data_IF_267358662174
#
_entry.id   IF_267358662174
#
_cell.length_a   1.000
_cell.length_b   1.000
_cell.length_c   1.000
_cell.angle_alpha   90.00
_cell.angle_beta   90.00
_cell.angle_gamma   90.00
#
_symmetry.space_group_name_H-M   'P 1'
#
loop_
_entity.id
_entity.type
_entity.pdbx_description
1 polymer ?
#
# COMPACT_ATOMS: atom_id res chain seq x y z
N UNK A 1 -18.55 -20.16 19.81
CA UNK A 1 -17.01 -20.54 19.54
C UNK A 1 -16.58 -19.50 19.17
N UNK A 2 -15.39 -18.85 19.32
CA UNK A 2 -14.59 -17.78 19.32
C UNK A 2 -14.57 -17.44 17.73
N UNK A 3 -15.17 -17.13 16.65
CA UNK A 3 -14.67 -17.38 15.39
C UNK A 3 -13.44 -16.07 15.44
N UNK A 4 -12.11 -17.04 15.48
CA UNK A 4 -11.12 -16.79 14.91
C UNK A 4 -10.87 -16.26 13.70
N UNK A 5 -10.90 -14.94 12.93
CA UNK A 5 -10.47 -14.46 12.17
C UNK A 5 -9.15 -15.21 11.82
N UNK A 6 -8.91 -15.81 10.70
CA UNK A 6 -7.60 -17.27 10.55
C UNK A 6 -6.58 -15.72 9.72
N UNK A 7 -5.80 -15.15 10.50
CA UNK A 7 -4.92 -14.14 10.42
C UNK A 7 -3.77 -14.83 9.52
N UNK A 8 -4.10 -14.93 7.92
CA UNK A 8 -2.90 -15.09 7.28
C UNK A 8 -2.25 -14.23 6.47
N UNK A 9 -1.62 -14.39 5.74
CA UNK A 9 -0.23 -13.05 5.69
C UNK A 9 -0.68 -11.92 4.86
N UNK A 10 -1.99 -11.99 4.52
CA UNK A 10 -2.94 -10.89 4.10
C UNK A 10 -2.70 -9.35 5.16
N UNK A 11 -2.77 -10.16 6.33
CA UNK A 11 -2.46 -9.06 7.21
C UNK A 11 -1.50 -8.53 7.43
N UNK A 12 -0.29 -8.70 7.04
CA UNK A 12 0.96 -8.15 7.29
C UNK A 12 0.84 -7.19 5.45
N UNK A 13 0.54 -7.38 4.77
CA UNK A 13 -0.01 -6.81 3.49
C UNK A 13 -0.68 -5.21 3.80
N UNK A 14 -1.86 -5.77 4.94
CA UNK A 14 -2.26 -4.19 4.87
C UNK A 14 -1.37 -3.25 5.93
N UNK A 15 -0.92 -3.70 6.78
CA UNK A 15 0.14 -2.95 7.45
C UNK A 15 0.81 -2.73 6.80
N UNK A 16 1.35 -3.02 5.52
CA UNK A 16 2.72 -2.56 4.92
C UNK A 16 1.77 -1.62 4.49
N UNK A 17 0.83 -1.85 3.26
CA UNK A 17 -0.04 -0.68 2.66
C UNK A 17 -0.30 0.51 3.62
N UNK A 18 -0.68 0.54 4.88
CA UNK A 18 -1.02 1.62 5.39
C UNK A 18 0.53 2.08 5.89
N UNK A 19 1.50 1.27 5.99
CA UNK A 19 3.05 2.14 5.66
C UNK A 19 3.13 3.00 4.29
N UNK A 20 2.97 2.41 3.57
CA UNK A 20 3.15 2.96 2.19
C UNK A 20 2.55 3.93 1.95
N UNK A 21 1.19 4.44 2.37
CA UNK A 21 0.38 5.46 2.39
C UNK A 21 0.98 6.47 3.41
N UNK A 22 1.24 5.95 4.45
CA UNK A 22 1.64 7.29 5.02
C UNK A 22 2.90 7.68 4.50
N UNK A 23 3.88 6.57 4.22
CA UNK A 23 5.86 7.42 3.76
C UNK A 23 5.27 7.95 2.21
N UNK A 24 4.59 8.03 1.34
CA UNK A 24 3.95 8.83 0.37
C UNK A 24 3.29 9.65 0.77
N UNK A 25 2.22 10.13 1.86
CA UNK A 25 1.27 11.04 1.66
C UNK A 25 1.22 11.79 3.16
N UNK A 26 2.08 11.78 4.16
CA UNK A 26 2.66 11.74 5.74
C UNK A 26 1.29 11.81 6.34
N UNK A 27 0.29 11.29 6.22
CA UNK A 27 -0.92 10.97 6.51
C UNK A 27 -1.10 9.57 7.16
N UNK A 28 -2.25 9.41 8.25
CA UNK A 28 -2.60 8.10 8.61
C UNK A 28 -3.71 7.72 7.22
N UNK A 29 -3.86 6.90 6.88
CA UNK A 29 -4.99 6.57 6.00
C UNK A 29 -6.77 6.66 6.90
N UNK A 30 -6.36 6.32 8.24
CA UNK A 30 -7.76 5.92 8.87
C UNK A 30 -7.13 6.89 10.01
N UNK A 31 -7.76 8.18 10.24
CA UNK A 31 -6.82 9.40 11.41
C UNK A 31 -8.04 8.92 12.71
N UNK A 32 -8.69 8.44 12.77
CA UNK A 32 -9.68 7.82 13.84
C UNK A 32 -9.57 6.53 14.65
N UNK A 33 -8.73 5.65 14.09
CA UNK A 33 -8.22 4.42 15.00
C UNK A 33 -7.48 4.23 15.82
N UNK A 34 -6.87 5.64 16.58
CA UNK A 34 -5.79 5.33 17.21
C UNK A 34 -6.84 5.36 19.00
N UNK A 35 -6.78 3.94 19.13
CA UNK A 35 -6.87 3.38 20.63
C UNK A 35 -7.93 3.06 20.81
N UNK A 36 -9.44 2.45 20.44
CA UNK A 36 -10.44 2.16 21.35
C UNK A 36 -11.34 1.25 20.08
N UNK A 37 -11.12 1.43 19.05
CA UNK A 37 -12.52 0.81 18.09
C UNK A 37 -11.57 -0.09 16.68
N UNK A 38 -10.50 -1.16 17.42
CA UNK A 38 -10.12 -1.85 16.60
C UNK A 38 -11.35 -2.76 15.64
N UNK A 39 -12.57 -2.91 16.40
CA UNK A 39 -13.57 -3.80 16.07
C UNK A 39 -14.41 -2.40 15.15
N UNK A 40 -14.51 -1.78 15.56
CA UNK A 40 -15.01 -0.63 14.45
C UNK A 40 -15.01 0.01 13.69
N UNK A 41 -13.23 -0.71 13.05
CA UNK A 41 -12.33 0.29 11.92
C UNK A 41 -12.81 -1.53 11.05
N UNK A 42 -13.48 -2.45 11.80
CA UNK A 42 -13.69 -3.42 10.36
C UNK A 42 -15.56 -2.91 9.80
N UNK A 43 -15.93 -2.10 10.48
CA UNK A 43 -17.40 -1.95 10.61
C UNK A 43 -17.30 -0.20 10.09
N UNK A 44 -16.55 0.88 10.08
CA UNK A 44 -16.34 2.26 9.68
C UNK A 44 -16.82 2.13 8.08
N UNK A 45 -17.30 2.76 7.52
CA UNK A 45 -17.39 3.49 5.74
C UNK A 45 -16.46 3.95 5.32
N UNK A 46 -15.51 4.48 6.18
CA UNK A 46 -14.56 5.24 5.87
C UNK A 46 -13.37 5.03 5.30
N UNK A 47 -13.01 5.66 4.29
CA UNK A 47 -12.33 5.42 3.24
C UNK A 47 -10.96 6.33 3.50
N UNK A 48 -9.88 6.16 3.05
CA UNK A 48 -8.83 6.51 3.43
C UNK A 48 -9.35 8.12 1.80
N UNK A 49 -8.57 8.83 2.04
CA UNK A 49 -8.11 9.68 1.43
C UNK A 49 -7.53 9.19 -0.06
N UNK A 50 -7.99 9.45 -0.87
CA UNK A 50 -7.07 9.42 -2.72
C UNK A 50 -5.47 10.06 -2.37
N UNK A 51 -4.30 8.81 -2.82
CA UNK A 51 -2.94 9.07 -2.48
C UNK A 51 -3.00 10.03 -3.80
N UNK A 52 -3.31 9.89 -4.81
CA UNK A 52 -3.37 11.44 -5.89
C UNK A 52 -3.96 12.42 -5.65
N UNK A 53 -4.23 13.17 -4.57
CA UNK A 53 -4.77 14.32 -3.70
C UNK A 53 -3.01 14.79 -3.55
N UNK A 54 -2.03 14.10 -2.73
CA UNK A 54 -1.10 14.11 -2.29
C UNK A 54 0.12 14.15 -3.47
N UNK A 55 0.00 13.48 -4.00
CA UNK A 55 1.22 12.41 -5.08
C UNK A 55 0.52 12.09 -6.21
N UNK A 56 0.06 13.42 -7.44
CA UNK A 56 -0.15 13.28 -8.31
C UNK A 56 0.17 12.75 -9.50
N UNK A 57 1.75 12.49 -9.18
CA UNK A 57 2.96 12.26 -10.06
C UNK A 57 3.39 10.95 -10.05
N UNK A 58 2.43 10.17 -9.08
CA UNK A 58 2.42 8.59 -9.36
C UNK A 58 1.47 7.70 -10.27
N UNK A 59 2.08 6.81 -10.66
CA UNK A 59 1.55 5.90 -11.78
C UNK A 59 0.28 5.36 -10.72
N UNK A 60 -0.90 5.75 -12.00
CA UNK A 60 -2.39 4.97 -11.48
C UNK A 60 -1.88 3.86 -10.73
N UNK A 61 -0.77 2.68 -11.49
CA UNK A 61 -1.15 1.30 -10.87
C UNK A 61 -0.64 1.36 -9.61
N UNK A 62 0.35 2.03 -8.97
CA UNK A 62 1.23 1.63 -7.96
C UNK A 62 0.25 2.38 -7.07
N UNK A 63 -0.65 3.32 -6.83
CA UNK A 63 -1.74 4.34 -6.61
C UNK A 63 -3.01 3.12 -6.28
N UNK A 64 -2.99 1.89 -7.20
CA UNK A 64 -4.24 0.98 -7.09
C UNK A 64 -3.56 -0.17 -6.10
N UNK A 65 -2.20 -0.27 -6.47
CA UNK A 65 -1.43 -1.76 -5.88
C UNK A 65 -1.80 -1.31 -4.16
N UNK A 66 -1.16 0.09 -3.75
CA UNK A 66 -1.53 0.54 -2.08
C UNK A 66 -2.69 -0.13 -2.22
N UNK A 67 -3.54 0.85 -2.75
CA UNK A 67 -5.27 0.86 -2.14
C UNK A 67 -5.78 -0.74 -2.12
N UNK A 68 -5.46 -1.95 -3.07
CA UNK A 68 -5.69 -3.00 -3.18
C UNK A 68 -4.97 -3.84 -1.68
N UNK A 69 -3.76 -3.14 -1.51
CA UNK A 69 -2.83 -3.66 -0.16
C UNK A 69 -3.66 -3.38 1.06
N UNK A 70 -4.69 -2.02 1.35
CA UNK A 70 -5.26 -2.03 2.44
C UNK A 70 -6.69 -1.82 2.20
N UNK A 71 -7.12 -2.78 1.58
CA UNK A 71 -8.45 -3.38 1.26
C UNK A 71 -9.21 -3.97 2.72
N UNK A 72 -10.48 -3.49 3.01
CA UNK A 72 -11.45 -4.26 4.21
C UNK A 72 -11.50 -5.49 4.17
N UNK A 73 -11.86 -5.51 2.87
CA UNK A 73 -12.03 -7.03 2.69
C UNK A 73 -10.43 -7.73 1.91
N UNK A 74 -10.12 -8.90 2.80
CA UNK A 74 -8.60 -9.60 2.80
C UNK A 74 -8.65 -10.33 1.23
N UNK A 75 -9.83 -10.31 0.98
CA UNK A 75 -10.16 -11.31 -0.52
C UNK A 75 -9.81 -10.13 -1.17
N UNK A 76 -10.15 -8.93 -1.60
CA UNK A 76 -9.53 -7.98 -2.24
C UNK A 76 -8.34 -7.56 -2.24
N UNK A 77 -7.45 -8.29 -1.54
CA UNK A 77 -6.32 -7.75 -1.17
C UNK A 77 -5.66 -8.83 -2.29
N UNK A 78 -3.38 -8.30 -2.23
CA UNK A 78 -2.97 -9.62 -3.36
C UNK A 78 -2.82 -10.84 -2.17
N UNK A 79 -2.96 -11.89 -2.68
CA UNK A 79 -2.94 -12.95 -2.42
C UNK A 79 -1.74 -13.13 -0.96
N UNK A 80 -0.88 -13.03 -1.84
CA UNK A 80 0.45 -13.09 -0.86
C UNK A 80 1.45 -11.59 -1.10
N UNK A 81 2.89 -11.44 -0.61
CA UNK A 81 3.57 -11.19 -0.55
C UNK A 81 4.65 -11.06 -2.00
N UNK A 82 4.47 -12.24 -2.55
CA UNK A 82 5.49 -12.62 -3.70
C UNK A 82 4.02 -12.21 -5.22
N UNK A 83 2.66 -11.70 -4.84
CA UNK A 83 2.42 -11.26 -5.75
C UNK A 83 2.73 -9.63 -5.88
N UNK A 84 2.48 -8.93 -4.68
CA UNK A 84 2.84 -7.79 -4.33
C UNK A 84 4.98 -7.47 -4.95
N UNK A 85 5.48 -8.45 -5.00
CA UNK A 85 6.45 -8.30 -5.65
C UNK A 85 6.69 -8.53 -7.05
N UNK A 86 6.05 -9.20 -7.78
CA UNK A 86 5.95 -9.36 -9.29
C UNK A 86 5.09 -8.42 -9.51
N UNK A 87 4.42 -7.62 -9.03
CA UNK A 87 3.95 -6.41 -9.50
C UNK A 87 4.53 -5.13 -9.31
N UNK A 88 5.45 -5.19 -8.37
CA UNK A 88 6.19 -3.88 -8.34
C UNK A 88 7.73 -4.20 -9.18
N UNK A 89 8.13 -5.76 -9.23
CA UNK A 89 9.05 -5.69 -10.59
C UNK A 89 8.76 -5.84 -11.77
N UNK A 90 7.84 -6.28 -12.70
CA UNK A 90 6.96 -6.05 -13.74
C UNK A 90 6.80 -4.70 -14.11
N UNK A 91 7.10 -3.69 -13.13
CA UNK A 91 6.80 -2.23 -13.29
C UNK A 91 7.91 -1.21 -13.26
N UNK A 92 8.87 -1.85 -12.43
CA UNK A 92 10.24 -1.15 -12.54
C UNK A 92 10.94 -1.39 -13.57
N UNK A 93 11.27 -0.35 -14.49
CA UNK A 93 12.30 -0.41 -15.59
C UNK A 93 13.42 -1.11 -15.26
N UNK A 94 13.98 -2.22 -15.95
CA UNK A 94 15.15 -3.09 -15.80
C UNK A 94 16.20 -2.15 -15.28
N UNK A 95 17.16 -2.54 -14.64
CA UNK A 95 18.35 -1.71 -13.62
C UNK A 95 18.66 -0.66 -14.64
N UNK A 96 19.00 0.68 -14.37
CA UNK A 96 19.49 1.68 -15.82
C UNK A 96 21.28 1.21 -16.40
N UNK A 97 21.23 0.89 -17.67
CA UNK A 97 22.55 0.03 -17.99
C UNK A 97 23.48 0.60 -17.25
N UNK A 98 24.55 0.09 -17.17
CA UNK A 98 25.69 0.12 -16.12
C UNK A 98 26.64 1.78 -16.88
N UNK A 99 26.11 1.79 -18.17
CA UNK A 99 26.47 3.41 -18.66
C UNK A 99 25.63 4.42 -18.71
N UNK A 100 24.73 4.46 -17.78
CA UNK A 100 23.52 5.65 -17.04
C UNK A 100 24.43 6.01 -15.84
N UNK A 101 25.61 6.04 -15.59
CA UNK A 101 26.61 6.59 -14.45
C UNK A 101 28.30 7.44 -15.10
N UNK A 102 26.90 8.35 -15.59
CA UNK A 102 28.15 9.92 -16.45
C UNK A 102 27.89 11.10 -16.67
N UNK A 103 26.62 11.09 -16.80
CA UNK A 103 26.47 12.80 -17.53
C UNK A 103 25.47 13.93 -16.61
N UNK A 104 25.14 13.40 -15.40
CA UNK A 104 24.35 14.08 -14.17
C UNK A 104 25.27 14.65 -13.39
N UNK A 105 25.77 15.17 -13.53
CA UNK A 105 27.10 16.19 -12.68
C UNK A 105 27.73 16.80 -13.19
N UNK A 106 27.26 18.38 -13.59
CA UNK A 106 27.26 19.52 -14.08
C UNK A 106 26.39 20.19 -14.21
N UNK A 107 25.42 21.34 -13.42
CA UNK A 107 24.91 22.92 -13.38
C UNK A 107 24.90 23.22 -12.11
#
# INVERSE_FOLDING_TARGET
SYNSVEIDGRADLYGLGCTFYHALTGKLPYPGLEKKDKIKAQRSKEKSEPITNFRSDLSDWFVELVERMMNKSKDNRPDSAMTVLLELDLMTPPPLPDWVDSEYDED
#
